data_IF_995030390557
#
_entry.id   IF_995030390557
#
_cell.length_a   1.000
_cell.length_b   1.000
_cell.length_c   1.000
_cell.angle_alpha   90.00
_cell.angle_beta   90.00
_cell.angle_gamma   90.00
#
_symmetry.space_group_name_H-M   'P 1'
#
loop_
_entity.id
_entity.type
_entity.pdbx_description
1 polymer ?
#
# COMPACT_ATOMS: atom_id res chain seq x y z
N UNK A 1 -16.79 -20.24 20.25
CA UNK A 1 -15.48 -21.29 20.16
C UNK A 1 -14.91 -20.57 18.92
N UNK A 2 -13.76 -19.89 19.16
CA UNK A 2 -12.52 -19.55 18.37
C UNK A 2 -12.06 -20.77 17.53
N UNK A 3 -11.92 -21.26 16.29
CA UNK A 3 -11.03 -22.36 16.19
C UNK A 3 -9.73 -21.60 16.31
N UNK A 4 -9.17 -22.60 17.21
CA UNK A 4 -7.36 -22.16 17.17
C UNK A 4 -7.08 -23.05 16.06
N UNK A 5 -6.45 -22.21 15.05
CA UNK A 5 -6.01 -22.21 13.84
C UNK A 5 -4.49 -22.95 14.44
N UNK A 6 -3.82 -24.28 14.19
CA UNK A 6 -2.86 -25.01 14.41
C UNK A 6 -1.83 -24.19 13.99
N UNK A 7 -1.14 -23.11 14.59
CA UNK A 7 -0.06 -22.23 14.32
C UNK A 7 0.94 -23.02 13.93
N UNK A 8 1.11 -24.38 14.70
CA UNK A 8 2.34 -24.76 13.83
C UNK A 8 2.57 -25.70 12.63
N UNK A 9 1.22 -25.49 11.78
CA UNK A 9 1.10 -26.04 10.78
C UNK A 9 0.67 -24.99 9.63
N UNK A 10 0.60 -23.85 10.12
CA UNK A 10 -0.10 -23.24 9.10
C UNK A 10 0.89 -22.65 7.64
N UNK A 11 0.56 -22.78 6.59
CA UNK A 11 1.38 -22.97 5.69
C UNK A 11 0.95 -21.96 4.54
N UNK A 12 -0.16 -21.58 4.95
CA UNK A 12 -0.56 -20.41 3.44
C UNK A 12 -0.46 -19.27 3.72
N UNK A 13 1.37 -18.75 3.30
CA UNK A 13 1.69 -17.52 3.29
C UNK A 13 3.23 -17.54 2.26
N UNK A 14 3.77 -16.55 1.72
CA UNK A 14 5.00 -16.90 1.34
C UNK A 14 5.27 -15.50 1.64
N UNK A 15 6.47 -15.40 2.56
CA UNK A 15 7.54 -14.58 3.31
C UNK A 15 9.02 -14.84 2.99
N UNK A 16 9.92 -14.13 3.45
CA UNK A 16 11.24 -14.72 2.88
C UNK A 16 11.86 -15.96 4.09
N UNK A 17 11.82 -15.47 5.23
CA UNK A 17 11.92 -16.23 6.44
C UNK A 17 11.17 -16.28 7.84
N UNK A 18 10.52 -17.17 8.17
CA UNK A 18 9.46 -17.38 9.18
C UNK A 18 9.99 -17.03 10.34
N UNK A 19 11.13 -17.78 10.34
CA UNK A 19 12.42 -17.40 11.58
C UNK A 19 12.43 -16.18 12.36
N UNK A 20 12.29 -15.08 11.27
CA UNK A 20 12.46 -13.51 11.63
C UNK A 20 11.29 -12.87 12.46
N UNK A 21 9.83 -14.50 12.61
CA UNK A 21 8.86 -13.94 13.36
C UNK A 21 9.22 -13.40 14.80
N UNK A 22 10.69 -13.82 15.91
CA UNK A 22 11.11 -13.21 16.94
C UNK A 22 11.51 -11.86 17.22
N UNK A 23 12.03 -11.43 15.84
CA UNK A 23 12.61 -10.14 15.52
C UNK A 23 11.24 -9.16 15.40
N UNK A 24 10.69 -9.56 14.35
CA UNK A 24 9.26 -8.85 13.70
C UNK A 24 8.59 -8.34 15.25
N UNK A 25 8.16 -9.52 15.97
CA UNK A 25 7.46 -9.17 17.01
C UNK A 25 7.54 -8.26 18.40
N UNK A 26 9.26 -8.08 18.50
CA UNK A 26 9.66 -7.50 19.45
C UNK A 26 9.39 -5.46 18.32
N UNK A 27 10.01 -5.61 17.28
CA UNK A 27 9.53 -4.36 16.89
C UNK A 27 7.94 -3.89 16.57
N UNK A 28 7.08 -4.72 16.31
CA UNK A 28 6.18 -4.85 16.57
C UNK A 28 5.73 -4.20 18.19
N UNK A 29 6.28 -5.16 18.93
CA UNK A 29 5.98 -4.30 20.44
C UNK A 29 6.40 -2.91 20.63
N UNK A 30 7.17 -2.13 19.94
CA UNK A 30 7.85 -1.04 20.28
C UNK A 30 7.12 0.08 19.38
N UNK A 31 6.23 -0.71 18.54
CA UNK A 31 5.52 0.68 17.41
C UNK A 31 3.73 0.61 17.68
N UNK A 32 3.85 -0.61 18.57
CA UNK A 32 2.59 -0.27 19.52
C UNK A 32 2.44 0.95 20.21
N UNK A 33 3.60 1.67 21.16
CA UNK A 33 4.14 2.76 22.00
C UNK A 33 3.94 3.84 20.87
N UNK A 34 4.19 3.58 20.24
CA UNK A 34 4.50 4.78 18.84
C UNK A 34 2.92 4.99 17.91
N UNK A 35 2.06 4.12 18.42
CA UNK A 35 1.06 3.94 17.41
C UNK A 35 -0.25 4.17 18.29
N UNK A 36 -0.28 5.16 19.46
CA UNK A 36 -1.09 5.26 20.30
C UNK A 36 -3.06 5.37 19.74
N UNK A 37 -3.13 6.23 18.26
CA UNK A 37 -4.00 6.07 17.80
C UNK A 37 -4.81 4.87 17.34
N UNK A 38 -4.19 3.78 16.42
CA UNK A 38 -4.78 2.18 16.70
C UNK A 38 -5.10 1.59 18.02
N UNK A 39 -4.19 1.79 18.83
CA UNK A 39 -4.15 1.36 20.27
C UNK A 39 -5.51 1.98 21.05
N UNK A 40 -5.79 3.08 20.76
CA UNK A 40 -6.84 3.74 21.48
C UNK A 40 -8.28 3.06 20.75
N UNK A 41 -7.84 3.05 19.32
CA UNK A 41 -9.27 2.04 18.47
C UNK A 41 -9.20 0.70 19.53
N UNK A 42 -8.35 -0.16 19.32
CA UNK A 42 -8.10 -1.57 20.01
C UNK A 42 -9.50 -1.46 20.85
N UNK A 43 -8.74 -0.55 22.23
CA UNK A 43 -9.42 -0.34 23.46
C UNK A 43 -11.03 0.03 23.14
N UNK A 44 -10.61 1.21 22.60
CA UNK A 44 -12.71 1.46 22.17
C UNK A 44 -13.57 0.24 21.84
N UNK A 45 -12.96 -0.24 20.63
CA UNK A 45 -13.67 -0.85 19.93
C UNK A 45 -13.66 -2.53 19.73
N UNK A 46 -12.78 -3.37 20.48
CA UNK A 46 -12.13 -4.72 20.23
C UNK A 46 -13.34 -5.67 21.22
N UNK A 47 -14.13 -5.02 22.68
CA UNK A 47 -15.63 -5.27 23.11
C UNK A 47 -16.44 -5.20 21.81
N UNK A 48 -16.32 -4.13 21.26
CA UNK A 48 -17.99 -4.34 20.18
C UNK A 48 -17.58 -5.31 19.02
N UNK A 49 -16.41 -5.36 18.42
CA UNK A 49 -15.91 -6.21 17.22
C UNK A 49 -16.38 -5.81 15.81
N UNK A 50 -16.49 -4.62 15.99
CA UNK A 50 -17.08 -4.14 14.79
C UNK A 50 -17.18 -4.54 13.40
N UNK A 51 -15.63 -5.62 12.73
CA UNK A 51 -14.92 -5.79 11.74
C UNK A 51 -15.62 -7.46 11.95
N UNK A 52 -16.51 -7.78 12.78
CA UNK A 52 -16.98 -9.15 12.50
C UNK A 52 -17.34 -9.99 11.75
N UNK A 53 -16.61 -10.64 10.60
CA UNK A 53 -17.47 -11.18 9.50
C UNK A 53 -16.81 -10.28 8.07
N UNK A 54 -16.26 -9.32 8.28
CA UNK A 54 -15.45 -9.08 7.24
C UNK A 54 -14.06 -9.79 7.34
N UNK A 55 -13.96 -9.71 5.38
CA UNK A 55 -12.75 -10.70 4.72
C UNK A 55 -12.30 -9.92 3.95
N UNK A 56 -10.65 -9.05 4.58
CA UNK A 56 -10.54 -7.86 3.80
C UNK A 56 -9.33 -8.63 3.67
N UNK A 57 -9.10 -8.05 1.85
CA UNK A 57 -8.05 -7.97 1.33
C UNK A 57 -7.32 -6.54 1.41
N UNK A 58 -6.37 -6.90 2.11
CA UNK A 58 -5.11 -5.99 2.07
C UNK A 58 -3.81 -5.76 1.15
N UNK A 59 -3.52 -5.13 0.24
CA UNK A 59 -2.74 -4.23 -0.51
C UNK A 59 -1.78 -3.06 -0.47
N UNK A 60 -0.97 -3.37 0.92
CA UNK A 60 -0.51 -2.02 1.14
C UNK A 60 1.00 -2.33 1.55
N UNK A 61 2.23 -1.60 2.01
CA UNK A 61 3.68 -2.11 2.22
C UNK A 61 3.47 -3.04 3.29
N UNK A 62 3.93 -4.09 3.16
CA UNK A 62 4.01 -4.92 4.29
C UNK A 62 5.03 -4.55 5.64
N UNK A 63 4.99 -3.63 6.18
CA UNK A 63 5.95 -3.25 7.70
C UNK A 63 5.98 -3.36 8.79
N UNK A 64 6.28 -2.90 9.53
CA UNK A 64 5.85 -3.38 11.06
C UNK A 64 4.82 -2.16 11.60
N UNK A 65 4.48 -0.89 11.00
CA UNK A 65 3.31 -0.23 11.34
C UNK A 65 2.22 -1.10 10.40
N UNK A 66 1.87 -1.48 9.62
CA UNK A 66 0.96 -2.10 9.21
C UNK A 66 1.00 -3.70 9.19
N UNK A 67 1.83 -4.29 10.46
CA UNK A 67 1.93 -5.25 10.88
C UNK A 67 0.73 -4.99 12.05
N UNK A 68 0.91 -3.56 12.33
CA UNK A 68 0.34 -3.46 13.67
C UNK A 68 -1.35 -2.82 13.08
N UNK A 69 -1.58 -2.41 12.16
CA UNK A 69 -2.54 -2.25 11.58
C UNK A 69 -3.43 -3.23 11.36
N UNK A 70 -2.93 -4.67 10.65
CA UNK A 70 -3.48 -5.72 10.31
C UNK A 70 -3.96 -7.06 12.06
N UNK A 71 -2.95 -6.20 12.72
CA UNK A 71 -3.55 -6.55 14.71
C UNK A 71 -4.77 -6.02 14.93
N UNK A 72 -4.93 -4.89 14.64
CA UNK A 72 -6.03 -4.24 14.94
C UNK A 72 -7.48 -4.43 13.97
N UNK A 73 -7.06 -4.59 12.81
CA UNK A 73 -8.20 -4.93 12.57
C UNK A 73 -8.75 -6.56 12.81
N UNK A 74 -7.81 -7.36 13.15
CA UNK A 74 -8.00 -8.48 13.94
C UNK A 74 -8.61 -8.65 15.35
N UNK A 75 -8.17 -7.69 15.80
CA UNK A 75 -9.01 -7.30 17.24
C UNK A 75 -10.17 -6.99 16.89
N UNK A 76 -10.13 -6.02 15.95
CA UNK A 76 -11.59 -5.71 16.27
C UNK A 76 -12.56 -6.66 15.15
N UNK A 77 -11.72 -8.01 15.15
CA UNK A 77 -12.77 -9.09 14.40
C UNK A 77 -13.08 -9.17 12.58
N UNK A 78 -11.72 -8.43 11.98
CA UNK A 78 -11.94 -8.92 10.88
C UNK A 78 -11.35 -10.11 10.60
N UNK A 79 -11.28 -10.72 9.90
CA UNK A 79 -10.47 -12.01 8.98
C UNK A 79 -9.83 -10.90 7.70
N UNK A 80 -8.56 -11.17 7.79
CA UNK A 80 -7.19 -10.54 7.06
C UNK A 80 -6.12 -11.35 5.67
N UNK A 81 -5.71 -11.02 4.67
CA UNK A 81 -5.10 -11.27 4.17
C UNK A 81 -4.63 -10.60 3.99
N UNK A 82 -3.27 -10.50 3.13
CA UNK A 82 -2.08 -9.54 2.87
C UNK A 82 -1.04 -9.61 2.06
N UNK A 83 -0.80 -8.49 1.07
CA UNK A 83 0.34 -8.73 0.22
C UNK A 83 0.95 -7.06 0.13
N UNK A 84 1.85 -6.71 -0.05
CA UNK A 84 2.74 -5.75 -0.37
C UNK A 84 2.48 -4.55 -1.72
N UNK A 85 2.04 -3.39 -1.63
CA UNK A 85 1.86 -2.87 -2.91
C UNK A 85 3.03 -1.99 -3.57
N UNK A 86 4.16 -2.60 -3.05
CA UNK A 86 5.25 -2.26 -3.78
C UNK A 86 6.73 -3.88 -3.78
N UNK A 87 7.28 -3.76 -4.51
CA UNK A 87 8.19 -5.37 -4.44
C UNK A 87 9.32 -4.93 -3.75
N UNK A 88 9.90 -3.77 -3.21
CA UNK A 88 10.49 -3.61 -2.28
C UNK A 88 10.70 -2.95 -0.83
N UNK A 89 9.06 -2.72 -0.59
CA UNK A 89 8.99 -1.91 0.19
C UNK A 89 8.68 -2.86 2.18
N UNK A 90 8.34 -4.20 1.67
CA UNK A 90 8.41 -5.45 2.80
C UNK A 90 9.42 -5.34 3.51
N UNK A 91 9.16 -5.43 4.76
CA UNK A 91 10.22 -5.58 6.29
C UNK A 91 10.06 -7.23 6.37
N UNK A 92 10.80 -7.65 6.10
CA UNK A 92 10.54 -9.31 6.16
C UNK A 92 10.21 -10.05 7.51
N UNK A 93 10.83 -9.08 8.78
CA UNK A 93 10.50 -9.59 9.86
C UNK A 93 8.81 -9.62 10.26
N UNK A 94 8.42 -7.76 10.01
CA UNK A 94 7.21 -7.81 10.35
C UNK A 94 6.59 -8.69 9.50
N UNK A 95 6.79 -8.94 8.24
CA UNK A 95 5.78 -9.82 7.38
C UNK A 95 5.69 -11.53 7.37
N UNK A 96 6.63 -12.04 8.30
CA UNK A 96 7.32 -13.24 9.13
C UNK A 96 6.35 -12.77 10.88
N UNK A 97 6.45 -12.27 11.48
CA UNK A 97 5.65 -11.60 12.55
C UNK A 97 4.15 -11.88 12.49
N UNK A 98 3.67 -11.73 11.62
CA UNK A 98 2.31 -11.45 11.17
C UNK A 98 2.12 -13.36 10.71
N UNK A 99 2.78 -13.51 9.79
CA UNK A 99 2.44 -15.14 9.24
C UNK A 99 2.56 -16.43 10.48
N UNK A 100 3.29 -15.96 11.90
CA UNK A 100 3.80 -17.03 12.48
C UNK A 100 2.54 -16.73 13.10
N UNK A 101 1.30 -15.72 13.32
CA UNK A 101 0.34 -16.11 14.13
C UNK A 101 -0.53 -16.21 13.35
N UNK A 102 -0.52 -16.74 12.40
CA UNK A 102 -1.80 -17.14 11.33
C UNK A 102 -2.47 -16.49 10.85
N UNK A 103 -2.03 -15.29 10.32
CA UNK A 103 -2.22 -14.58 8.87
C UNK A 103 -1.90 -14.53 8.01
N UNK A 104 -2.96 -15.07 6.69
CA UNK A 104 -1.82 -14.94 5.25
C UNK A 104 -1.42 -13.86 4.43
N UNK A 105 0.20 -13.93 4.82
CA UNK A 105 1.19 -12.64 4.17
C UNK A 105 1.71 -13.22 2.70
N UNK A 106 1.92 -12.70 1.61
CA UNK A 106 2.31 -13.16 0.74
C UNK A 106 3.36 -11.86 0.40
N UNK A 107 4.04 -11.62 0.48
CA UNK A 107 5.12 -10.36 0.85
C UNK A 107 6.47 -10.56 0.72
N UNK A 108 7.74 -9.95 0.00
CA UNK A 108 9.25 -10.71 0.15
C UNK A 108 9.87 -9.03 0.28
N UNK A 109 10.57 -8.29 0.54
CA UNK A 109 11.53 -7.88 -0.05
C UNK A 109 12.40 -8.12 -0.83
N UNK A 110 12.18 -7.87 -2.36
CA UNK A 110 12.80 -7.64 -3.68
C UNK A 110 11.97 -9.27 -4.66
N UNK A 111 10.36 -8.70 -4.69
CA UNK A 111 9.69 -10.00 -5.06
C UNK A 111 10.01 -9.96 -6.75
N UNK A 112 9.67 -10.23 -7.35
CA UNK A 112 9.65 -10.10 -9.25
C UNK A 112 8.54 -9.51 -8.94
N UNK A 113 8.36 -8.91 -10.53
CA UNK A 113 6.73 -8.18 -11.16
C UNK A 113 5.65 -9.22 -11.22
N UNK A 114 6.29 -10.59 -11.47
CA UNK A 114 5.03 -12.11 -11.30
C UNK A 114 4.58 -12.28 -10.26
N UNK A 115 5.95 -12.43 -9.53
CA UNK A 115 5.54 -12.25 -7.92
C UNK A 115 4.11 -11.67 -7.22
N UNK A 116 5.18 -10.63 -7.56
CA UNK A 116 4.02 -8.56 -6.70
C UNK A 116 2.77 -9.52 -7.33
N UNK A 117 2.46 -9.41 -8.87
CA UNK A 117 0.76 -9.92 -9.05
C UNK A 117 0.12 -11.18 -8.95
N UNK A 118 0.83 -12.21 -8.72
CA UNK A 118 0.23 -13.42 -7.81
C UNK A 118 -0.03 -13.28 -6.86
N UNK A 119 0.56 -12.48 -5.88
CA UNK A 119 0.71 -11.95 -4.56
C UNK A 119 -0.48 -11.13 -4.33
N UNK A 120 -1.39 -10.15 -5.29
CA UNK A 120 -2.27 -9.53 -4.67
C UNK A 120 -3.56 -10.55 -5.65
N UNK A 121 -3.36 -11.56 -6.27
CA UNK A 121 -4.32 -12.65 -6.70
C UNK A 121 -4.56 -13.51 -5.04
N UNK A 122 -3.71 -13.91 -4.59
CA UNK A 122 -3.45 -14.66 -3.33
C UNK A 122 -3.90 -14.29 -2.45
N UNK A 123 -4.43 -12.66 -1.97
CA UNK A 123 -5.36 -12.21 -0.85
C UNK A 123 -6.75 -12.09 -1.45
N UNK A 124 -7.34 -12.10 -2.82
CA UNK A 124 -8.67 -12.47 -3.18
C UNK A 124 -8.96 -14.06 -2.94
N UNK A 125 -7.85 -15.51 -2.73
CA UNK A 125 -8.21 -16.72 -2.31
C UNK A 125 -8.33 -16.88 -1.18
N UNK A 126 -9.81 -16.92 -1.19
CA UNK A 126 -10.13 -17.38 0.40
C UNK A 126 -10.02 -18.90 0.83
N UNK A 127 -10.20 -19.64 1.37
CA UNK A 127 -9.65 -21.21 1.87
C UNK A 127 -11.29 -21.55 1.56
N UNK A 128 -12.86 -20.65 1.63
CA UNK A 128 -13.77 -21.57 1.59
C UNK A 128 -14.69 -20.92 -0.24
N UNK A 129 -13.91 -20.51 -0.93
CA UNK A 129 -13.81 -19.93 -1.94
C UNK A 129 -14.87 -18.39 -2.21
N UNK A 130 -15.09 -17.82 -0.67
CA UNK A 130 -16.21 -17.04 -0.96
C UNK A 130 -15.39 -15.67 -1.38
N UNK A 131 -14.14 -15.80 -1.15
CA UNK A 131 -13.19 -14.44 -1.53
C UNK A 131 -13.37 -13.06 -0.50
N UNK A 132 -12.41 -11.84 -0.73
CA UNK A 132 -12.85 -10.78 0.23
C UNK A 132 -14.03 -10.27 0.34
N UNK A 133 -14.93 -9.61 1.29
CA UNK A 133 -15.65 -9.07 0.65
C UNK A 133 -15.38 -6.89 1.33
N UNK A 134 -14.22 -6.75 1.42
CA UNK A 134 -13.33 -5.52 1.48
C UNK A 134 -12.11 -5.33 1.05
N UNK A 135 -11.97 -4.57 0.34
CA UNK A 135 -10.30 -4.35 0.26
C UNK A 135 -9.87 -3.46 1.00
N UNK A 136 -8.74 -3.31 1.32
CA UNK A 136 -8.23 -2.05 2.03
C UNK A 136 -7.11 -1.55 0.74
N UNK A 137 -6.58 -0.15 0.56
CA UNK A 137 -6.20 -0.68 -1.07
C UNK A 137 -4.69 1.05 -0.40
N UNK A 138 -3.62 0.68 -1.03
CA UNK A 138 -2.61 1.60 -1.46
C UNK A 138 -1.93 2.26 -2.23
N UNK A 139 -2.58 2.25 -3.29
CA UNK A 139 -2.10 2.74 -4.66
C UNK A 139 -3.04 2.21 -5.73
N UNK A 140 -3.94 1.52 -5.20
CA UNK A 140 -5.52 1.27 -6.15
C UNK A 140 -5.10 -0.04 -7.29
N UNK A 141 -3.98 -1.21 -6.54
CA UNK A 141 -3.33 -2.56 -7.32
C UNK A 141 -4.40 -3.18 -7.09
N UNK A 142 -4.92 -3.60 -5.88
CA UNK A 142 -6.10 -4.70 -5.84
C UNK A 142 -7.35 -4.40 -6.38
N UNK A 143 -7.59 -2.91 -6.31
CA UNK A 143 -8.51 -2.41 -6.96
C UNK A 143 -8.62 -2.35 -8.30
N UNK A 144 -7.74 -2.23 -9.30
CA UNK A 144 -7.57 -1.96 -10.38
C UNK A 144 -7.47 -3.60 -10.73
N UNK A 145 -6.57 -4.49 -10.49
CA UNK A 145 -7.08 -6.21 -10.85
C UNK A 145 -8.33 -6.60 -10.63
N UNK A 146 -9.40 -6.35 -9.61
CA UNK A 146 -10.58 -6.86 -9.92
C UNK A 146 -11.40 -6.09 -11.12
N UNK A 147 -11.12 -5.12 -10.93
CA UNK A 147 -12.00 -4.11 -12.38
C UNK A 147 -11.72 -4.55 -13.51
N UNK A 148 -10.26 -4.33 -14.15
CA UNK A 148 -9.40 -4.90 -14.90
C UNK A 148 -9.82 -6.47 -15.00
N UNK A 149 -9.92 -7.07 -14.50
CA UNK A 149 -10.49 -8.70 -14.48
C UNK A 149 -11.85 -9.27 -14.97
N UNK A 150 -12.68 -8.15 -14.16
CA UNK A 150 -14.06 -7.93 -14.74
C UNK A 150 -14.10 -7.68 -16.12
N UNK A 151 -13.42 -7.00 -16.82
CA UNK A 151 -13.67 -6.41 -18.15
C UNK A 151 -12.91 -7.69 -18.62
N UNK A 152 -11.50 -7.86 -18.28
CA UNK A 152 -10.97 -8.94 -19.23
C UNK A 152 -11.45 -10.77 -19.28
N UNK A 153 -12.66 -10.83 -18.17
CA UNK A 153 -13.54 -11.61 -18.61
C UNK A 153 -14.71 -11.31 -20.00
N UNK A 154 -14.82 -10.60 -19.86
CA UNK A 154 -15.73 -10.09 -21.09
C UNK A 154 -14.73 -10.02 -22.64
N UNK A 155 -13.65 -8.99 -22.63
CA UNK A 155 -13.11 -8.63 -23.63
C UNK A 155 -11.59 -8.91 -23.37
N UNK A 156 -10.93 -9.85 -23.92
CA UNK A 156 -9.70 -10.29 -23.37
C UNK A 156 -8.38 -8.97 -24.04
N UNK A 157 -9.30 -8.14 -24.90
CA UNK A 157 -8.39 -7.43 -25.74
C UNK A 157 -7.47 -6.24 -24.65
N UNK A 158 -8.45 -5.91 -23.52
CA UNK A 158 -8.25 -4.89 -22.40
C UNK A 158 -6.78 -5.36 -22.12
N UNK A 159 -6.47 -6.58 -21.86
CA UNK A 159 -5.30 -6.84 -21.70
C UNK A 159 -4.11 -7.37 -22.76
N UNK A 160 -4.79 -6.96 -23.54
CA UNK A 160 -3.51 -8.00 -24.90
C UNK A 160 -2.10 -7.04 -25.63
N UNK A 161 -2.50 -5.17 -24.88
CA UNK A 161 -1.07 -4.95 -25.32
C UNK A 161 -0.48 -3.76 -24.26
N UNK A 162 0.26 -4.57 -23.47
CA UNK A 162 0.97 -3.85 -22.28
C UNK A 162 2.04 -2.90 -22.68
N UNK A 163 1.98 -1.53 -22.21
CA UNK A 163 2.54 -0.42 -22.44
C UNK A 163 3.89 -0.40 -21.18
N UNK A 164 4.09 -1.07 -20.17
CA UNK A 164 5.57 -1.37 -19.63
C UNK A 164 5.44 -2.77 -19.35
N UNK A 165 6.85 -3.30 -18.66
CA UNK A 165 6.93 -4.66 -17.54
C UNK A 165 6.22 -4.81 -16.69
N UNK A 166 5.53 -3.80 -15.41
CA UNK A 166 4.56 -4.12 -14.43
C UNK A 166 3.27 -4.74 -15.37
N UNK A 167 2.37 -4.11 -16.51
CA UNK A 167 1.44 -4.36 -17.51
C UNK A 167 1.86 -5.65 -17.80
N UNK A 168 3.02 -6.12 -18.59
CA UNK A 168 2.66 -7.28 -18.57
C UNK A 168 2.69 -8.27 -17.42
N UNK A 169 3.61 -8.31 -16.55
CA UNK A 169 2.96 -9.23 -15.57
C UNK A 169 1.95 -9.15 -15.18
N UNK A 170 1.08 -7.72 -14.58
CA UNK A 170 -0.38 -8.07 -14.17
C UNK A 170 -1.50 -8.62 -15.46
N UNK A 171 -1.00 -8.60 -16.68
CA UNK A 171 -1.72 -9.29 -17.53
C UNK A 171 -1.70 -10.35 -17.92
N UNK A 172 -0.38 -11.13 -17.85
CA UNK A 172 -0.26 -12.39 -17.71
C UNK A 172 -0.62 -12.94 -16.66
N UNK A 173 -1.03 -12.90 -15.26
CA UNK A 173 -1.52 -13.35 -14.19
C UNK A 173 -2.92 -13.61 -14.37
N UNK A 174 -3.57 -12.40 -15.24
CA UNK A 174 -4.81 -12.10 -15.33
C UNK A 174 -5.40 -13.49 -16.11
N UNK A 175 -4.56 -13.07 -17.67
CA UNK A 175 -4.80 -14.40 -18.71
C UNK A 175 -4.70 -15.92 -18.07
N UNK A 176 -3.33 -16.39 -17.31
CA UNK A 176 -2.96 -17.14 -16.35
C UNK A 176 -4.36 -17.58 -15.23
N UNK A 177 -5.28 -16.73 -14.50
CA UNK A 177 -6.24 -16.75 -13.55
C UNK A 177 -7.65 -17.34 -14.38
N UNK A 178 -7.43 -16.57 -15.13
CA UNK A 178 -8.79 -16.79 -16.20
C UNK A 178 -9.02 -18.18 -17.05
N UNK A 179 -7.94 -18.20 -17.44
CA UNK A 179 -7.77 -19.86 -17.98
C UNK A 179 -7.85 -20.97 -17.02
N UNK A 180 -7.64 -20.49 -15.98
CA UNK A 180 -8.31 -21.69 -15.00
C UNK A 180 -9.91 -21.01 -14.12
N UNK A 181 -10.34 -20.43 -14.12
CA UNK A 181 -11.73 -20.20 -13.86
C UNK A 181 -11.56 -18.54 -14.89
N UNK A 182 -12.79 -18.78 -15.56
CA UNK A 182 -13.46 -17.88 -16.82
C UNK A 182 -14.25 -17.11 -16.03
N UNK A 183 -14.62 -16.84 -14.61
CA UNK A 183 -15.54 -16.49 -13.93
C UNK A 183 -15.24 -15.69 -12.46
N UNK A 184 -13.77 -15.97 -12.34
CA UNK A 184 -12.74 -15.50 -10.82
C UNK A 184 -13.14 -14.05 -10.45
N UNK A 185 -12.91 -13.05 -11.62
CA UNK A 185 -13.07 -11.56 -10.95
C UNK A 185 -14.51 -11.49 -10.56
N UNK A 186 -15.28 -11.36 -11.67
CA UNK A 186 -16.96 -11.25 -11.16
C UNK A 186 -17.51 -12.15 -10.37
N UNK A 187 -16.91 -12.98 -9.75
CA UNK A 187 -17.45 -13.47 -8.56
C UNK A 187 -17.03 -12.78 -7.28
N UNK A 188 -15.38 -12.33 -7.47
CA UNK A 188 -14.86 -11.77 -6.26
C UNK A 188 -15.26 -10.27 -6.01
N UNK A 189 -15.82 -9.65 -7.32
CA UNK A 189 -16.25 -8.21 -7.87
C UNK A 189 -17.66 -8.25 -7.12
N UNK A 190 -19.01 -8.83 -7.49
CA UNK A 190 -20.09 -9.65 -6.84
C UNK A 190 -19.69 -9.54 -5.09
N UNK A 191 -18.97 -9.55 -4.29
CA UNK A 191 -18.72 -9.55 -2.85
C UNK A 191 -18.38 -8.94 -2.48
N UNK A 192 -17.67 -8.09 -2.95
CA UNK A 192 -16.62 -6.52 -2.13
C UNK A 192 -18.05 -5.62 -1.98
N UNK A 193 -17.70 -5.20 -0.62
CA UNK A 193 -19.08 -4.53 -0.09
C UNK A 193 -18.30 -2.73 -0.23
N UNK A 194 -16.68 -2.77 -0.55
CA UNK A 194 -16.16 -1.63 -0.74
C UNK A 194 -14.40 -1.54 -0.48
N UNK A 195 -14.12 -0.13 -0.67
CA UNK A 195 -12.83 0.09 -0.87
C UNK A 195 -12.47 1.02 -0.05
N UNK A 196 -11.35 1.23 1.00
CA UNK A 196 -10.98 2.00 2.00
C UNK A 196 -9.37 2.07 0.53
N UNK A 197 -8.82 3.38 0.41
CA UNK A 197 -7.79 3.99 -0.46
C UNK A 197 -6.91 4.77 0.06
N UNK A 198 -5.81 4.56 0.15
CA UNK A 198 -4.70 5.55 1.62
C UNK A 198 -4.01 6.63 0.34
N UNK A 199 -3.74 6.50 -1.06
CA UNK A 199 -2.66 7.22 -1.48
C UNK A 199 -3.37 8.40 -2.73
N UNK A 200 -2.56 9.32 -2.83
CA UNK A 200 -3.05 10.21 -3.71
C UNK A 200 -2.80 10.01 -5.31
N UNK A 201 -2.32 8.46 -5.56
CA UNK A 201 -2.53 7.85 -6.63
C UNK A 201 -4.17 6.88 -6.96
N UNK A 202 -3.92 6.05 -5.82
CA UNK A 202 -4.82 5.31 -6.01
C UNK A 202 -6.00 6.12 -6.22
N UNK A 203 -6.35 7.27 -4.97
CA UNK A 203 -7.47 8.18 -5.12
C UNK A 203 -8.33 8.43 -6.62
N UNK A 204 -6.64 8.97 -7.39
CA UNK A 204 -6.69 9.59 -8.62
C UNK A 204 -7.46 8.45 -9.85
N UNK A 205 -7.16 7.09 -9.33
CA UNK A 205 -7.40 5.91 -9.96
C UNK A 205 -9.21 5.81 -9.60
N UNK A 206 -9.56 6.34 -8.00
CA UNK A 206 -10.95 6.16 -8.37
C UNK A 206 -11.75 6.99 -8.72
N UNK A 207 -11.36 8.37 -8.05
CA UNK A 207 -12.04 9.18 -9.49
C UNK A 207 -12.39 9.15 -10.90
N UNK A 208 -11.01 8.51 -11.45
CA UNK A 208 -11.31 8.36 -12.82
C UNK A 208 -12.53 7.31 -13.34
N UNK A 209 -12.09 6.00 -12.15
CA UNK A 209 -13.35 4.69 -12.91
C UNK A 209 -15.02 5.56 -12.30
N UNK A 210 -14.74 6.36 -11.22
CA UNK A 210 -16.30 7.16 -10.52
C UNK A 210 -16.78 7.90 -11.91
N UNK A 211 -16.04 8.97 -12.72
CA UNK A 211 -16.15 9.89 -13.40
C UNK A 211 -16.76 8.71 -14.81
N UNK A 212 -16.08 7.90 -15.34
CA UNK A 212 -16.39 6.58 -16.15
C UNK A 212 -17.44 5.49 -16.13
N UNK A 213 -18.26 6.11 -14.71
CA UNK A 213 -19.63 5.02 -14.67
C UNK A 213 -18.80 3.46 -14.08
N UNK A 214 -17.63 3.46 -14.05
CA UNK A 214 -16.78 2.10 -13.81
C UNK A 214 -16.88 1.60 -12.61
N UNK A 215 -16.64 2.95 -11.58
CA UNK A 215 -16.06 2.04 -10.09
C UNK A 215 -17.75 1.53 -9.15
N UNK A 216 -17.09 -0.13 -9.02
CA UNK A 216 -18.16 -1.00 -9.05
C UNK A 216 -18.92 -1.25 -7.54
N UNK A 217 -17.97 -0.37 -6.48
CA UNK A 217 -18.38 -0.56 -5.17
C UNK A 217 -17.84 0.18 -4.62
N UNK A 218 -18.84 1.05 -3.23
CA UNK A 218 -18.55 2.07 -2.31
C UNK A 218 -16.81 2.58 -2.35
N UNK A 219 -15.94 3.71 -2.49
CA UNK A 219 -14.47 4.01 -2.08
C UNK A 219 -14.40 5.00 -1.09
N UNK A 220 -13.78 4.91 0.01
CA UNK A 220 -13.54 5.82 0.97
C UNK A 220 -12.24 6.46 0.58
N UNK A 221 -11.86 7.73 0.34
CA UNK A 221 -11.13 7.96 0.26
C UNK A 221 -10.13 8.45 1.39
N UNK A 222 -9.15 7.52 1.97
CA UNK A 222 -8.45 8.05 2.90
C UNK A 222 -7.27 8.70 3.16
N UNK A 223 -6.60 9.19 2.17
CA UNK A 223 -5.60 9.82 1.27
C UNK A 223 -6.03 11.51 2.21
N UNK A 224 -7.03 11.89 1.67
CA UNK A 224 -7.72 13.05 1.78
C UNK A 224 -8.18 13.93 2.97
N UNK A 225 -8.10 12.34 3.99
CA UNK A 225 -8.21 13.14 5.59
C UNK A 225 -7.46 13.87 6.20
N UNK A 226 -7.80 15.39 6.31
CA UNK A 226 -6.69 16.12 6.89
C UNK A 226 -5.35 15.18 7.86
N UNK A 227 -5.92 14.16 8.99
CA UNK A 227 -5.01 13.90 9.94
C UNK A 227 -3.63 12.54 8.87
N UNK A 228 -4.59 12.30 7.15
CA UNK A 228 -2.91 12.07 6.96
C UNK A 228 -2.64 12.67 5.52
N UNK A 229 -3.07 13.65 4.64
CA UNK A 229 -2.46 13.86 3.93
C UNK A 229 -1.29 15.66 4.35
N UNK A 230 -2.05 16.03 5.74
CA UNK A 230 -1.02 16.52 5.93
C UNK A 230 -0.67 16.66 7.36
N UNK A 231 -0.21 15.25 7.66
CA UNK A 231 0.54 14.78 8.16
C UNK A 231 1.21 13.57 7.78
N UNK A 232 1.09 12.49 7.41
CA UNK A 232 1.76 11.53 6.70
C UNK A 232 2.36 11.72 5.05
N UNK A 233 1.88 12.14 4.40
CA UNK A 233 2.66 13.28 3.05
C UNK A 233 3.54 13.79 3.29
N UNK A 234 3.43 15.10 4.34
CA UNK A 234 4.03 16.05 4.65
C UNK A 234 5.09 15.76 5.62
N UNK A 235 5.00 15.39 7.06
CA UNK A 235 5.64 15.25 7.77
C UNK A 235 6.73 13.55 7.87
N UNK A 236 6.19 12.78 7.93
CA UNK A 236 6.27 10.91 7.15
C UNK A 236 7.55 11.05 5.91
N UNK A 237 7.25 11.99 5.03
CA UNK A 237 8.22 12.15 3.67
C UNK A 237 9.29 12.81 4.39
N UNK A 238 9.39 14.09 5.40
CA UNK A 238 10.08 14.84 5.83
C UNK A 238 11.30 13.97 6.63
N UNK A 239 10.70 12.97 7.52
CA UNK A 239 11.72 12.04 7.96
C UNK A 239 12.58 11.07 7.30
N UNK A 240 10.94 10.33 6.27
CA UNK A 240 11.81 9.06 5.95
C UNK A 240 12.54 9.05 4.50
N UNK A 241 12.66 10.56 3.99
CA UNK A 241 12.97 10.42 2.36
C UNK A 241 14.78 10.62 2.59
N UNK A 242 15.30 11.63 3.48
CA UNK A 242 16.56 11.44 3.91
C UNK A 242 17.01 9.94 4.47
N UNK A 243 16.23 9.44 5.47
CA UNK A 243 16.94 7.99 6.01
C UNK A 243 17.15 7.40 4.74
N UNK A 244 16.08 7.48 3.67
CA UNK A 244 15.65 6.11 2.27
C UNK A 244 17.58 6.67 1.33
N UNK A 245 17.51 7.66 1.06
CA UNK A 245 18.98 8.55 0.81
C UNK A 245 20.19 7.89 0.82
N UNK A 246 20.39 8.66 2.49
CA UNK A 246 21.30 7.86 3.87
C UNK A 246 21.73 6.72 3.72
N UNK A 247 20.89 5.87 3.89
CA UNK A 247 21.02 4.67 3.79
C UNK A 247 21.38 3.64 2.91
N UNK A 248 20.78 4.07 1.53
CA UNK A 248 21.57 4.12 0.14
C UNK A 248 23.20 4.26 0.02
N UNK A 249 23.33 6.05 -0.36
CA UNK A 249 24.33 6.40 -0.31
C UNK A 249 25.34 6.77 0.62
N UNK A 250 25.44 6.91 1.48
CA UNK A 250 25.76 7.49 2.65
C UNK A 250 25.98 8.97 2.37
N UNK A 251 25.68 9.61 1.05
CA UNK A 251 26.20 10.58 0.57
C UNK A 251 25.73 11.82 1.67
N UNK A 252 26.61 12.97 1.76
CA UNK A 252 26.61 13.98 2.44
C UNK A 252 25.43 15.18 1.66
N UNK A 253 24.70 15.02 2.57
CA UNK A 253 23.69 16.57 1.57
C UNK A 253 23.58 17.88 1.97
N UNK A 254 24.60 18.34 3.02
CA UNK A 254 24.99 19.51 3.19
C UNK A 254 25.65 19.97 1.73
N UNK A 255 25.74 21.15 0.90
CA UNK A 255 25.98 22.17 0.16
C UNK A 255 26.05 21.49 -1.15
N UNK A 256 25.24 20.21 -1.22
CA UNK A 256 24.43 19.97 -2.30
C UNK A 256 23.39 20.73 -3.01
N UNK A 257 23.38 20.48 -4.47
CA UNK A 257 22.08 21.10 -5.19
C UNK A 257 21.20 19.96 -5.06
N UNK A 258 20.04 20.04 -4.52
CA UNK A 258 19.03 19.18 -4.64
C UNK A 258 17.73 19.59 -5.10
N UNK A 259 17.37 18.99 -6.37
CA UNK A 259 16.02 18.81 -7.18
C UNK A 259 14.57 18.30 -6.65
N UNK A 260 13.73 19.03 -6.29
CA UNK A 260 12.88 18.05 -5.84
C UNK A 260 11.31 18.64 -7.20
N UNK A 261 11.05 17.49 -7.62
CA UNK A 261 9.91 17.73 -8.53
C UNK A 261 8.53 17.49 -8.00
N UNK A 262 8.08 18.17 -8.15
CA UNK A 262 6.83 18.56 -7.75
C UNK A 262 6.35 19.47 -6.27
N UNK A 263 5.80 19.96 -5.89
CA UNK A 263 5.57 21.08 -4.25
C UNK A 263 4.52 20.65 -4.45
N UNK A 264 3.47 19.42 -4.06
CA UNK A 264 2.38 18.95 -3.18
C UNK A 264 2.97 18.52 -1.80
N UNK A 265 2.53 17.98 -0.96
CA UNK A 265 2.93 17.57 0.30
C UNK A 265 3.78 16.37 0.30
N UNK A 266 3.46 15.83 -0.45
CA UNK A 266 5.29 15.00 -0.51
C UNK A 266 6.36 15.90 -0.49
N UNK A 267 6.34 17.06 -1.70
CA UNK A 267 7.16 17.81 -2.06
C UNK A 267 7.65 18.76 -0.86
N UNK A 268 7.00 18.90 -0.32
CA UNK A 268 6.93 20.13 1.06
C UNK A 268 7.80 19.40 1.89
N UNK A 269 7.41 17.68 2.52
CA UNK A 269 8.16 17.33 3.37
C UNK A 269 9.53 17.34 2.69
N UNK A 270 9.54 16.70 1.33
CA UNK A 270 10.95 16.45 1.18
C UNK A 270 11.80 17.76 0.89
N UNK A 271 11.65 18.58 0.63
CA UNK A 271 12.01 20.44 0.45
C UNK A 271 12.24 20.38 1.55
N UNK A 272 11.78 20.09 2.68
CA UNK A 272 11.79 20.62 4.08
C UNK A 272 12.99 19.97 4.80
N UNK A 273 13.46 18.80 4.60
CA UNK A 273 14.11 17.18 5.19
C UNK A 273 15.54 17.87 4.68
N UNK A 274 15.49 18.19 3.44
CA UNK A 274 17.09 18.60 2.36
C UNK A 274 17.33 19.83 3.19
N UNK A 275 16.13 20.77 2.75
CA UNK A 275 17.14 22.14 3.38
C UNK A 275 17.38 22.38 4.88
N UNK A 276 16.97 21.22 5.88
CA UNK A 276 17.30 21.43 7.66
C UNK A 276 18.68 20.41 7.03
N UNK A 277 18.84 20.10 6.17
CA UNK A 277 20.83 19.29 6.12
C UNK A 277 21.11 20.21 5.57
N UNK A 278 20.89 21.31 5.29
CA UNK A 278 22.01 22.48 4.59
C UNK A 278 21.99 22.50 2.83
N UNK A 279 21.17 21.83 2.24
CA UNK A 279 21.18 21.36 0.49
C UNK A 279 20.58 22.53 0.00
N UNK A 280 20.79 23.33 -1.04
CA UNK A 280 20.69 24.28 -1.76
C UNK A 280 19.19 23.54 -2.80
N UNK A 281 17.90 23.70 -2.05
CA UNK A 281 17.09 23.55 -2.81
C UNK A 281 16.45 23.95 -4.02
N UNK A 282 16.43 22.94 -4.74
CA UNK A 282 15.82 23.35 -6.31
C UNK A 282 14.24 22.54 -6.35
N UNK A 283 13.10 23.70 -6.44
CA UNK A 283 11.83 22.72 -7.01
C UNK A 283 11.59 23.11 -8.46
N UNK A 284 11.16 21.79 -9.05
CA UNK A 284 10.53 21.97 -10.15
C UNK A 284 8.60 22.06 -10.45
N UNK A 285 7.99 22.85 -10.43
CA UNK A 285 6.98 22.71 -10.40
C UNK A 285 5.73 22.86 -12.01
N UNK A 286 4.42 22.42 -12.36
CA UNK A 286 3.40 22.75 -12.86
C UNK A 286 2.46 23.53 -12.82
N UNK A 287 2.04 23.13 -11.27
CA UNK A 287 1.15 24.31 -10.50
C UNK A 287 1.66 25.42 -10.21
N UNK A 288 1.20 26.69 -10.55
CA UNK A 288 1.31 27.88 -10.42
C UNK A 288 1.18 28.64 -8.79
N UNK A 289 0.28 27.80 -7.94
CA UNK A 289 0.31 27.94 -6.73
C UNK A 289 1.13 26.97 -5.74
N UNK A 290 1.24 26.08 -5.68
CA UNK A 290 2.54 25.25 -5.56
C UNK A 290 4.13 25.51 -5.44
N UNK A 291 4.20 26.21 -6.91
CA UNK A 291 5.18 27.41 -7.48
C UNK A 291 5.47 28.30 -6.71
N UNK A 292 4.37 29.46 -6.26
CA UNK A 292 4.45 30.17 -5.48
C UNK A 292 4.98 29.86 -4.28
N UNK A 293 3.95 28.91 -3.43
CA UNK A 293 4.28 28.41 -1.87
C UNK A 293 5.86 27.71 -2.02
N UNK A 294 6.75 27.20 -3.01
CA UNK A 294 7.33 27.36 -2.83
C UNK A 294 8.58 27.96 -3.11
N UNK A 295 8.48 29.02 -3.80
CA UNK A 295 9.31 30.50 -3.79
C UNK A 295 9.15 31.59 -3.02
N UNK A 296 7.71 31.42 -1.75
CA UNK A 296 7.83 31.66 -0.57
C UNK A 296 8.35 31.18 0.47
N UNK A 297 8.78 30.16 0.57
CA UNK A 297 9.61 29.66 1.00
C UNK A 297 10.78 29.88 1.30
N UNK A 298 11.54 30.30 -0.24
CA UNK A 298 13.00 30.66 -0.21
C UNK A 298 13.48 29.66 -0.96
N UNK A 299 12.58 29.06 -1.69
CA UNK A 299 13.27 27.69 -2.71
C UNK A 299 13.26 28.03 -4.09
N UNK A 300 14.23 27.71 -4.94
CA UNK A 300 14.25 28.24 -6.36
C UNK A 300 13.53 27.59 -7.42
N UNK A 301 12.27 28.33 -7.94
CA UNK A 301 11.52 27.44 -8.89
C UNK A 301 12.33 27.30 -10.34
N UNK A 302 12.76 26.02 -10.99
CA UNK A 302 13.21 26.21 -12.31
C UNK A 302 12.71 25.07 -12.88
N UNK A 303 13.15 24.81 -14.35
CA UNK A 303 12.68 23.58 -15.09
C UNK A 303 13.49 22.27 -14.95
N UNK A 304 13.38 21.15 -15.20
CA UNK A 304 14.17 20.12 -15.55
C UNK A 304 15.16 20.78 -15.99
N UNK A 305 15.14 21.14 -17.66
CA UNK A 305 16.25 21.32 -18.55
C UNK A 305 17.14 22.36 -17.80
N UNK A 306 16.68 23.08 -16.73
CA UNK A 306 18.04 24.47 -16.31
C UNK A 306 18.58 23.82 -15.19
N UNK A 307 18.27 22.49 -14.65
CA UNK A 307 18.64 21.67 -13.27
C UNK A 307 19.61 20.68 -13.69
N UNK A 308 19.83 20.10 -15.13
CA UNK A 308 20.02 19.25 -15.84
C UNK A 308 21.60 19.91 -16.19
#
# INVERSE_FOLDING_TARGET
>A
MNATTDVKNFTDFKVADIDLAGWGRKEIAIAETEMPGLMAIREEFAPERPLRGARIAGSLHMTIQTAVLIETLKALGADVRWASCNIYSTQDHAAAAIAAVGTPVFAYKGESLEEYWEYTHRVFEWPDGRGPNMILDDGGDATLLVHLGVQAEKDRAVISRPGNEEEFALFAAIAKHLAQDPTFYSRLYANIKGVTEETTTGVKRLYAMHREGRLGFPAINVNDSVTKSKFDNLYGCRESLVDGIKRATDVMIAGKVALVCGYGDVGKGSAQALRALSAQVWIAEIDPICALQAAMEGFRVVTMDYAS
#
